data_IF_752292137809
#
_entry.id   IF_752292137809
#
_cell.length_a   1.000
_cell.length_b   1.000
_cell.length_c   1.000
_cell.angle_alpha   90.00
_cell.angle_beta   90.00
_cell.angle_gamma   90.00
#
_symmetry.space_group_name_H-M   'P 1'
#
loop_
_entity.id
_entity.type
_entity.pdbx_description
1 polymer ?
#
# COMPACT_ATOMS: atom_id res chain seq x y z
N UNK A 1 -15.83 -5.45 -12.04
CA UNK A 1 -15.52 -6.24 -10.74
C UNK A 1 -14.03 -6.47 -9.98
N UNK A 2 -12.89 -6.73 -11.15
CA UNK A 2 -11.31 -6.43 -10.89
C UNK A 2 -11.20 -4.97 -9.91
N UNK A 3 -11.93 -3.71 -10.88
CA UNK A 3 -11.73 -2.48 -10.34
C UNK A 3 -11.84 -2.37 -8.93
N UNK A 4 -13.56 -2.98 -8.83
CA UNK A 4 -14.18 -2.25 -7.40
C UNK A 4 -13.72 -3.48 -6.64
N UNK A 5 -13.17 -4.96 -6.65
CA UNK A 5 -12.38 -5.35 -5.51
C UNK A 5 -10.95 -4.87 -5.29
N UNK A 6 -9.84 -4.66 -6.17
CA UNK A 6 -9.22 -3.18 -6.00
C UNK A 6 -9.43 -2.33 -5.05
N UNK A 7 -10.25 -1.63 -4.97
CA UNK A 7 -10.88 -0.36 -4.49
C UNK A 7 -11.31 -0.66 -2.74
N UNK A 8 -12.05 -1.45 -3.40
CA UNK A 8 -12.60 -2.05 -1.95
C UNK A 8 -11.61 -2.88 -1.12
N UNK A 9 -10.64 -3.52 -1.37
CA UNK A 9 -9.63 -4.17 -0.68
C UNK A 9 -8.61 -3.13 -0.15
N UNK A 10 -8.08 -2.34 -0.72
CA UNK A 10 -7.50 -1.14 -0.59
C UNK A 10 -7.84 -0.35 0.68
N UNK A 11 -9.25 0.17 0.52
CA UNK A 11 -9.52 0.41 1.94
C UNK A 11 -9.92 -0.37 2.97
N UNK A 12 -10.37 -1.46 2.54
CA UNK A 12 -10.83 -2.46 4.10
C UNK A 12 -9.83 -2.60 4.79
N UNK A 13 -8.59 -3.50 3.53
CA UNK A 13 -7.35 -4.35 4.91
C UNK A 13 -6.77 -2.92 5.01
N UNK A 14 -5.94 -2.23 5.06
CA UNK A 14 -5.27 -1.25 5.43
C UNK A 14 -5.83 -0.12 6.42
N UNK A 15 -6.96 0.10 6.03
CA UNK A 15 -7.95 1.50 6.60
C UNK A 15 -8.26 0.68 7.63
N UNK A 16 -9.27 -0.48 8.07
CA UNK A 16 -10.66 -0.33 8.38
C UNK A 16 -9.92 -1.40 9.12
N UNK A 17 -9.67 -2.99 8.54
CA UNK A 17 -9.26 -3.81 9.35
C UNK A 17 -7.95 -3.99 9.60
N UNK A 18 -6.89 -3.45 9.56
CA UNK A 18 -6.00 -2.94 9.68
C UNK A 18 -5.95 -2.35 11.18
N UNK A 19 -7.16 -1.10 11.42
CA UNK A 19 -7.28 -0.43 12.40
C UNK A 19 -7.92 -1.47 14.01
N UNK A 20 -8.84 -2.45 12.82
CA UNK A 20 -9.56 -3.67 14.15
C UNK A 20 -8.56 -4.01 14.34
N UNK A 21 -7.55 -5.10 13.93
CA UNK A 21 -6.53 -5.73 14.15
C UNK A 21 -5.72 -5.06 15.44
N UNK A 22 -5.28 -4.21 14.94
CA UNK A 22 -4.43 -2.98 16.02
C UNK A 22 -4.90 -3.39 17.30
N UNK A 23 -6.32 -2.77 17.54
CA UNK A 23 -7.03 -2.17 18.12
C UNK A 23 -6.96 -3.84 19.61
N UNK A 24 -7.55 -4.98 18.48
CA UNK A 24 -8.07 -6.16 19.09
C UNK A 24 -7.05 -7.15 19.32
N UNK A 25 -5.65 -6.92 18.95
CA UNK A 25 -4.94 -7.97 19.30
C UNK A 25 -3.43 -7.50 20.01
N UNK A 26 -3.00 -8.35 20.43
CA UNK A 26 -1.95 -8.21 21.33
C UNK A 26 -0.33 -7.47 20.10
N UNK A 27 0.27 -6.53 20.10
CA UNK A 27 1.04 -6.11 19.21
C UNK A 27 2.58 -6.94 18.37
N UNK A 28 2.41 -7.72 18.95
CA UNK A 28 3.36 -9.34 18.75
C UNK A 28 2.71 -9.73 17.66
N UNK A 29 1.23 -10.21 17.85
CA UNK A 29 0.21 -10.91 17.27
C UNK A 29 -0.58 -9.82 15.98
N UNK A 30 -0.27 -8.69 16.20
CA UNK A 30 -0.68 -7.83 15.31
C UNK A 30 0.37 -7.75 14.17
N UNK A 31 1.56 -7.68 14.15
CA UNK A 31 2.99 -7.88 13.35
C UNK A 31 2.95 -8.95 12.84
N UNK A 32 2.80 -10.22 13.27
CA UNK A 32 2.98 -11.50 12.89
C UNK A 32 1.74 -11.39 11.73
N UNK A 33 0.42 -10.89 11.89
CA UNK A 33 -0.88 -11.30 11.27
C UNK A 33 -0.94 -10.07 9.63
N UNK A 34 -0.12 -8.72 10.11
CA UNK A 34 0.51 -8.12 9.07
C UNK A 34 1.43 -8.92 8.21
N UNK A 35 2.73 -9.21 9.02
CA UNK A 35 3.71 -10.37 8.02
C UNK A 35 3.08 -11.12 6.79
N UNK A 36 1.90 -11.53 7.41
CA UNK A 36 1.35 -12.32 6.77
C UNK A 36 0.41 -12.13 5.93
N UNK A 37 -0.70 -11.02 6.20
CA UNK A 37 -1.86 -10.01 5.00
C UNK A 37 -0.56 -9.36 4.07
N UNK A 38 0.14 -8.78 4.50
CA UNK A 38 0.64 -7.69 3.26
C UNK A 38 1.18 -8.21 2.14
N UNK A 39 1.75 -9.41 2.18
CA UNK A 39 2.40 -9.74 0.75
C UNK A 39 1.84 -10.40 -0.26
N UNK A 40 0.51 -10.52 0.25
CA UNK A 40 -0.34 -11.20 -0.44
C UNK A 40 -1.34 -10.35 -0.70
N UNK A 41 -1.88 -9.18 0.01
CA UNK A 41 -2.10 -7.90 -0.44
C UNK A 41 -2.10 -6.57 -1.61
N UNK A 42 -0.38 -7.02 -1.19
CA UNK A 42 0.62 -5.99 -2.41
C UNK A 42 0.43 -6.60 -3.50
N UNK A 43 0.55 -8.02 -3.56
CA UNK A 43 0.71 -9.09 -5.04
C UNK A 43 -0.82 -8.85 -5.67
N UNK A 44 -1.56 -9.16 -4.78
CA UNK A 44 -2.82 -8.95 -5.58
C UNK A 44 -3.14 -7.91 -6.41
N UNK A 45 -2.91 -6.87 -5.06
CA UNK A 45 -2.99 -4.95 -6.06
C UNK A 45 -2.13 -4.92 -7.37
N UNK A 46 -0.78 -5.33 -7.25
CA UNK A 46 -0.18 -5.29 -7.93
C UNK A 46 -0.83 -5.98 -9.52
N UNK A 47 -1.46 -7.28 -9.31
CA UNK A 47 -1.76 -8.24 -10.32
C UNK A 47 -2.89 -7.43 -11.06
N UNK A 48 -4.13 -7.42 -9.86
CA UNK A 48 -5.31 -6.27 -10.67
C UNK A 48 -4.99 -5.02 -11.16
N UNK A 49 -3.92 -3.92 -10.84
CA UNK A 49 -3.59 -3.07 -11.26
C UNK A 49 -2.97 -2.93 -12.24
N UNK A 50 -2.30 -3.79 -12.76
CA UNK A 50 -1.49 -4.32 -14.15
C UNK A 50 -2.56 -4.31 -14.83
N UNK A 51 -3.23 -5.86 -14.66
CA UNK A 51 -4.57 -5.89 -15.93
C UNK A 51 -5.46 -4.82 -15.93
N UNK A 52 -5.74 -3.66 -15.14
CA UNK A 52 -7.00 -2.85 -15.45
C UNK A 52 -5.83 -2.04 -16.03
N UNK A 53 -4.50 -1.61 -15.85
CA UNK A 53 -3.68 -0.54 -16.72
C UNK A 53 -3.37 -0.98 -18.58
N UNK A 54 -2.94 -2.45 -18.43
CA UNK A 54 -3.10 -3.43 -20.00
C UNK A 54 -4.06 -2.60 -20.19
N UNK A 55 -5.59 -3.17 -19.98
CA UNK A 55 -7.19 -3.40 -20.43
C UNK A 55 -7.24 -1.55 -21.24
N UNK A 56 -6.69 -0.80 -19.86
CA UNK A 56 -7.34 0.68 -20.11
C UNK A 56 -6.63 1.18 -21.27
N UNK A 57 -5.04 1.17 -21.48
CA UNK A 57 -4.38 1.14 -22.11
C UNK A 57 -4.58 0.88 -24.03
N UNK A 58 -4.83 -0.27 -23.56
CA UNK A 58 -5.89 -1.19 -24.77
C UNK A 58 -7.12 -1.02 -25.76
N UNK A 59 -7.94 -0.47 -24.61
CA UNK A 59 -9.23 0.42 -24.88
C UNK A 59 -9.44 1.93 -25.35
N UNK A 60 -8.23 2.61 -24.86
CA UNK A 60 -7.72 3.97 -25.52
C UNK A 60 -6.74 4.42 -26.06
N UNK A 61 -7.36 4.47 -27.49
CA UNK A 61 -5.65 4.45 -28.39
C UNK A 61 -4.85 5.61 -27.88
N UNK A 62 -5.17 6.74 -27.26
CA UNK A 62 -4.69 7.99 -27.62
C UNK A 62 -3.34 7.86 -26.00
N UNK A 63 -4.10 6.77 -25.25
CA UNK A 63 -3.22 6.69 -23.73
C UNK A 63 -1.32 6.40 -24.42
N UNK A 64 -1.33 5.71 -25.44
CA UNK A 64 -0.10 4.85 -25.96
C UNK A 64 0.79 6.60 -26.64
N UNK A 65 0.10 7.27 -27.61
CA UNK A 65 1.30 8.34 -28.33
C UNK A 65 1.20 9.27 -27.42
N UNK A 66 0.16 9.70 -26.37
CA UNK A 66 0.18 11.05 -25.75
C UNK A 66 0.77 10.42 -24.23
N UNK A 67 1.12 9.31 -24.12
CA UNK A 67 1.30 8.95 -22.82
C UNK A 67 2.07 9.72 -21.75
N UNK A 68 2.61 11.13 -22.52
CA UNK A 68 3.80 12.21 -21.42
C UNK A 68 2.15 13.43 -21.19
N UNK A 69 1.24 13.46 -22.22
CA UNK A 69 0.37 14.54 -21.76
C UNK A 69 -0.66 14.10 -21.03
N UNK A 70 -1.03 14.61 -19.37
CA UNK A 70 -2.10 13.92 -19.19
C UNK A 70 -3.05 15.15 -18.67
N UNK A 71 -2.93 15.72 -19.64
CA UNK A 71 -4.18 16.84 -20.29
C UNK A 71 -5.56 15.96 -20.78
N UNK A 72 -5.00 14.79 -21.79
CA UNK A 72 -5.56 13.77 -21.86
C UNK A 72 -6.28 12.87 -21.12
N UNK A 73 -7.94 13.15 -20.97
CA UNK A 73 -8.41 11.67 -19.93
C UNK A 73 -7.94 10.54 -19.48
N UNK A 74 -7.89 10.22 -20.79
CA UNK A 74 -7.91 8.55 -20.50
C UNK A 74 -5.91 8.18 -20.33
N UNK A 75 -4.84 9.26 -20.17
CA UNK A 75 -3.94 9.10 -20.01
C UNK A 75 -3.65 9.15 -18.68
N UNK A 76 -4.51 10.92 -18.09
CA UNK A 76 -4.39 10.36 -16.81
C UNK A 76 -5.12 9.55 -16.02
N UNK A 77 -5.90 8.65 -16.49
CA UNK A 77 -6.36 7.36 -15.95
C UNK A 77 -5.63 6.44 -16.04
N UNK A 78 -4.34 6.33 -16.85
CA UNK A 78 -3.53 5.03 -16.96
C UNK A 78 -2.33 5.39 -15.97
N UNK A 79 -1.91 6.97 -16.02
CA UNK A 79 -1.19 7.16 -14.87
C UNK A 79 -1.30 7.33 -13.57
N UNK A 80 -3.11 7.22 -13.30
CA UNK A 80 -3.61 7.03 -11.33
C UNK A 80 -3.32 5.50 -11.54
N UNK A 81 -4.00 4.44 -12.28
CA UNK A 81 -3.69 3.26 -12.31
C UNK A 81 -1.88 2.34 -12.15
N UNK A 82 -1.03 2.96 -13.12
CA UNK A 82 0.19 2.97 -12.97
C UNK A 82 0.24 3.31 -11.71
N UNK A 83 0.24 4.67 -11.27
CA UNK A 83 0.88 5.13 -9.79
C UNK A 83 0.27 4.02 -8.67
N UNK A 84 -1.02 3.56 -9.06
CA UNK A 84 -1.58 2.12 -7.67
C UNK A 84 -0.20 1.26 -8.20
N UNK A 85 0.01 0.68 -8.98
CA UNK A 85 1.40 -0.62 -9.53
C UNK A 85 2.17 0.11 -8.58
N UNK A 86 2.82 1.34 -8.90
CA UNK A 86 3.95 1.55 -8.61
C UNK A 86 4.70 1.96 -7.42
N UNK A 87 3.52 2.46 -6.49
CA UNK A 87 3.60 2.85 -5.03
C UNK A 87 3.23 1.30 -4.43
N UNK A 88 2.39 0.59 -4.69
CA UNK A 88 2.23 -0.87 -4.29
C UNK A 88 3.13 -1.80 -4.66
N UNK A 89 3.92 -1.72 -5.52
CA UNK A 89 5.23 -2.47 -5.63
C UNK A 89 6.38 -2.04 -5.13
N UNK A 90 6.29 -0.74 -4.60
CA UNK A 90 7.52 -0.13 -3.73
C UNK A 90 7.55 -0.58 -2.26
N UNK A 91 5.99 -0.89 -1.69
CA UNK A 91 5.78 -1.38 -0.62
C UNK A 91 6.08 -2.66 -0.55
N UNK A 92 5.71 -3.65 -1.60
CA UNK A 92 5.68 -5.09 -1.74
C UNK A 92 7.68 -5.35 -1.44
N UNK A 93 8.17 -5.06 -2.46
CA UNK A 93 9.63 -5.42 -2.52
C UNK A 93 10.78 -4.38 -1.86
N UNK A 94 10.35 -3.56 -1.23
CA UNK A 94 11.12 -2.56 -0.89
C UNK A 94 10.43 -1.99 0.58
N UNK A 95 9.57 -1.28 1.32
CA UNK A 95 9.17 -0.74 2.04
C UNK A 95 8.76 -1.94 2.89
N UNK A 96 8.13 -2.83 3.12
CA UNK A 96 7.34 -4.26 3.40
C UNK A 96 8.41 -4.94 4.00
N UNK A 97 9.13 -5.47 3.24
CA UNK A 97 10.51 -6.34 4.14
C UNK A 97 11.63 -5.66 5.15
N UNK A 98 11.71 -4.11 4.52
CA UNK A 98 12.47 -3.44 5.21
C UNK A 98 11.74 -3.23 6.84
N UNK A 99 10.43 -3.16 6.45
CA UNK A 99 9.83 -2.65 8.06
C UNK A 99 9.68 -4.37 8.66
N UNK A 100 9.38 -5.03 8.07
CA UNK A 100 9.57 -6.47 9.17
C UNK A 100 10.63 -6.83 9.41
N UNK A 101 11.87 -6.46 8.38
CA UNK A 101 12.88 -6.82 9.19
C UNK A 101 13.48 -5.92 10.41
N UNK A 102 12.94 -4.29 10.69
CA UNK A 102 12.99 -3.83 11.53
C UNK A 102 12.34 -3.89 12.66
N UNK A 103 10.97 -4.56 12.43
CA UNK A 103 9.95 -4.74 13.13
C UNK A 103 10.96 -6.60 13.96
N UNK A 104 11.32 -7.34 13.62
CA UNK A 104 11.95 -8.40 13.51
C UNK A 104 13.13 -8.32 14.97
N UNK A 105 13.69 -7.21 14.33
CA UNK A 105 15.33 -6.39 15.38
C UNK A 105 14.20 -6.19 16.36
N UNK A 106 13.40 -5.40 16.36
CA UNK A 106 12.46 -5.04 18.01
C UNK A 106 12.53 -5.97 18.55
N UNK A 107 11.63 -7.44 18.19
CA UNK A 107 11.06 -7.99 19.01
C UNK A 107 12.41 -8.78 19.24
N UNK A 108 13.18 -9.12 18.93
CA UNK A 108 14.68 -9.83 19.49
C UNK A 108 15.29 -8.96 20.77
N UNK A 109 15.36 -7.56 20.43
CA UNK A 109 16.15 -6.89 21.36
C UNK A 109 15.00 -6.62 22.59
N UNK A 110 13.96 -6.60 22.37
CA UNK A 110 12.59 -6.74 23.66
C UNK A 110 12.78 -7.88 24.58
N UNK A 111 13.06 -9.16 23.75
CA UNK A 111 13.55 -10.55 24.80
C UNK A 111 14.65 -10.37 24.89
N UNK A 112 15.76 -9.51 24.32
CA UNK A 112 17.15 -9.69 25.23
C UNK A 112 17.07 -8.48 26.17
N UNK A 113 16.29 -7.56 26.27
CA UNK A 113 16.51 -6.49 27.39
C UNK A 113 15.14 -6.66 28.60
N UNK A 114 14.46 -7.57 28.20
CA UNK A 114 13.38 -7.78 29.05
C UNK A 114 12.21 -7.01 29.32
N UNK A 115 12.61 -5.81 28.21
CA UNK A 115 11.56 -4.57 28.08
C UNK A 115 11.06 -5.05 26.87
N UNK A 116 9.56 -4.01 26.73
CA UNK A 116 8.84 -3.93 25.31
C UNK A 116 9.52 -2.51 25.03
N UNK A 117 9.48 -2.49 23.57
CA UNK A 117 10.15 -1.15 23.15
C UNK A 117 9.21 0.17 23.66
N UNK A 118 7.97 -0.17 23.71
CA UNK A 118 7.33 1.19 24.08
C UNK A 118 7.29 1.85 25.63
N UNK A 119 8.19 0.73 26.29
CA UNK A 119 8.34 1.27 27.82
C UNK A 119 9.49 2.48 28.39
N UNK A 120 9.15 3.07 28.96
CA UNK A 120 10.28 4.20 29.82
C UNK A 120 11.88 3.55 29.96
N UNK A 121 12.36 4.40 29.06
CA UNK A 121 14.20 4.01 29.33
C UNK A 121 14.53 3.16 28.65
N UNK A 122 13.97 2.95 27.45
CA UNK A 122 14.10 2.01 26.44
C UNK A 122 15.99 2.14 26.44
N UNK A 123 16.99 1.23 25.48
CA UNK A 123 18.01 1.66 25.40
C UNK A 123 18.12 2.66 24.33
N UNK A 124 19.50 3.16 23.48
CA UNK A 124 19.27 3.93 22.97
C UNK A 124 19.25 3.47 21.16
N UNK A 125 19.68 1.84 21.48
CA UNK A 125 19.55 0.86 19.90
C UNK A 125 18.09 0.27 19.99
N UNK A 126 17.33 0.44 20.90
CA UNK A 126 15.37 0.41 21.04
C UNK A 126 15.67 1.76 20.44
N UNK A 127 15.13 2.86 21.04
CA UNK A 127 14.98 4.26 20.24
C UNK A 127 15.03 4.75 18.76
N UNK A 128 16.71 4.16 18.54
CA UNK A 128 16.77 4.43 17.09
C UNK A 128 16.06 2.94 16.37
N UNK A 129 15.77 1.80 16.54
CA UNK A 129 14.96 1.03 15.95
C UNK A 129 13.32 1.06 15.90
N UNK A 130 13.16 2.47 16.71
CA UNK A 130 11.59 2.58 17.35
C UNK A 130 11.45 3.94 16.17
N UNK A 131 12.68 4.63 15.98
CA UNK A 131 12.57 5.97 14.92
C UNK A 131 12.54 5.29 13.74
N UNK A 132 13.75 4.44 13.40
CA UNK A 132 13.25 3.66 11.79
C UNK A 132 11.78 2.59 11.59
N UNK A 133 11.39 2.54 12.41
CA UNK A 133 10.22 1.92 12.51
C UNK A 133 8.94 2.20 11.88
N UNK A 134 8.95 3.40 12.83
CA UNK A 134 7.96 4.36 12.94
C UNK A 134 8.16 5.29 11.01
N UNK A 135 9.27 5.54 10.98
CA UNK A 135 9.80 6.21 9.47
C UNK A 135 9.09 5.02 8.47
N UNK A 136 9.54 4.19 8.16
CA UNK A 136 9.32 2.59 7.55
C UNK A 136 7.49 2.47 7.29
N UNK A 137 7.46 2.37 8.30
CA UNK A 137 5.67 2.54 8.50
C UNK A 137 4.74 3.55 8.31
N UNK A 138 5.32 4.60 8.30
CA UNK A 138 5.01 6.43 8.27
C UNK A 138 5.36 5.92 6.29
N UNK A 139 6.28 5.62 5.56
CA UNK A 139 6.58 5.80 4.32
C UNK A 139 5.33 4.98 3.71
N UNK A 140 5.39 3.36 4.27
CA UNK A 140 4.54 2.49 3.91
C UNK A 140 2.94 2.73 3.94
N UNK A 141 2.02 3.65 4.68
CA UNK A 141 1.08 3.97 4.89
C UNK A 141 0.66 5.33 3.96
N UNK A 142 1.56 5.77 3.97
CA UNK A 142 1.43 6.83 2.67
C UNK A 142 1.53 6.13 0.83
N UNK A 143 2.03 5.50 0.60
CA UNK A 143 2.45 4.73 -0.54
C UNK A 143 1.26 4.00 -0.64
N UNK A 144 0.71 3.60 0.21
CA UNK A 144 -0.72 2.91 -0.13
C UNK A 144 -2.11 4.16 0.24
N UNK A 145 -1.97 4.93 0.60
CA UNK A 145 -2.37 6.52 0.25
C UNK A 145 -2.72 6.68 -0.71
N UNK A 146 -1.53 7.30 -1.74
CA UNK A 146 -1.03 7.30 -3.12
C UNK A 146 -2.41 6.10 -3.86
N UNK A 147 -2.23 5.04 -3.62
CA UNK A 147 -2.91 3.95 -4.29
C UNK A 147 -4.37 4.55 -3.85
N UNK A 148 -4.54 4.49 -2.69
CA UNK A 148 -6.37 4.96 -2.94
C UNK A 148 -6.51 5.85 -3.39
N UNK A 149 -5.90 7.50 -3.69
CA UNK A 149 -6.14 8.50 -4.14
C UNK A 149 -6.41 8.36 -5.39
N UNK A 150 -5.29 7.30 -6.08
CA UNK A 150 -5.44 7.18 -7.43
C UNK A 150 -6.54 6.37 -8.13
N UNK A 151 -7.00 5.39 -7.12
CA UNK A 151 -7.94 4.12 -7.02
C UNK A 151 -9.27 5.11 -6.91
N UNK A 152 -9.87 6.16 -5.83
CA UNK A 152 -10.69 7.19 -6.01
C UNK A 152 -10.64 7.83 -6.97
N UNK A 153 -9.32 8.93 -7.61
CA UNK A 153 -9.83 9.32 -9.36
C UNK A 153 -10.03 8.94 -10.13
N UNK A 154 -9.72 7.24 -10.79
CA UNK A 154 -10.27 6.52 -11.79
C UNK A 154 -11.77 5.98 -11.28
N UNK A 155 -11.94 5.48 -9.67
CA UNK A 155 -13.33 5.25 -9.86
C UNK A 155 -14.68 6.08 -10.06
N UNK A 156 -14.13 7.97 -9.71
CA UNK A 156 -15.12 8.94 -9.79
C UNK A 156 -15.12 9.17 -11.84
N UNK A 157 -14.22 8.62 -12.43
CA UNK A 157 -14.00 8.54 -14.29
C UNK A 157 -14.97 7.75 -14.18
N UNK A 158 -14.92 6.63 -13.41
CA UNK A 158 -15.69 5.18 -14.07
C UNK A 158 -17.32 5.35 -13.99
N UNK A 159 -17.32 6.12 -12.24
CA UNK A 159 -18.68 6.34 -12.34
C UNK A 159 -19.53 7.57 -12.97
N UNK A 160 -18.89 8.49 -13.86
CA UNK A 160 -19.20 9.57 -14.36
C UNK A 160 -19.19 9.26 -15.75
N UNK A 161 -18.14 9.05 -16.68
CA UNK A 161 -18.17 8.36 -17.63
C UNK A 161 -18.09 7.73 -18.48
N UNK A 162 -17.90 6.84 -17.25
CA UNK A 162 -17.98 4.92 -18.26
C UNK A 162 -16.61 4.36 -18.08
N UNK A 163 -16.91 3.62 -19.32
CA UNK A 163 -15.51 2.62 -19.90
C UNK A 163 -15.26 3.23 -21.26
N UNK A 164 -15.97 3.86 -21.91
CA UNK A 164 -16.04 4.36 -23.32
C UNK A 164 -15.28 5.77 -22.78
N UNK A 165 -13.75 5.70 -23.16
CA UNK A 165 -13.16 6.75 -23.26
C UNK A 165 -14.31 8.24 -24.29
N UNK A 166 -13.62 9.21 -24.01
CA UNK A 166 -14.50 10.12 -25.20
C UNK A 166 -14.20 10.33 -26.50
#
# INVERSE_FOLDING_TARGET
LGFSFLFGMSIWVNFIGGVIAYRALPRQQFGALQHRTFPIFFSTSQILSSILLILWTLSHPDVVPNWYNPVIADVAQAWALATVLVTQGTNDWVVGPLTSKTMFERQRLEKAEGKNSNDSGVSDEMKALNKRFGMLHGVSYLLSMGAVVGLIFHGLWLGNVGLRGY
#
